data_IF_909429325040
#
_entry.id   IF_909429325040
#
_cell.length_a   1.000
_cell.length_b   1.000
_cell.length_c   1.000
_cell.angle_alpha   90.00
_cell.angle_beta   90.00
_cell.angle_gamma   90.00
#
_symmetry.space_group_name_H-M   'P 1'
#
loop_
_entity.id
_entity.type
_entity.pdbx_description
1 polymer ?
#
# COMPACT_ATOMS: atom_id res chain seq x y z
N UNK A 1 -22.14 3.85 16.65
CA UNK A 1 -20.99 4.37 17.29
C UNK A 1 -20.43 5.09 15.44
N UNK A 2 -19.80 6.15 15.50
CA UNK A 2 -19.53 7.11 13.83
C UNK A 2 -18.63 6.80 14.06
N UNK A 3 -17.36 5.54 12.90
CA UNK A 3 -15.83 5.54 13.00
C UNK A 3 -15.81 6.58 12.39
N UNK A 4 -14.58 7.57 13.02
CA UNK A 4 -14.31 8.87 12.83
C UNK A 4 -12.52 8.33 12.44
N UNK A 5 -12.22 8.58 11.00
CA UNK A 5 -11.27 8.40 10.44
C UNK A 5 -9.86 9.38 11.27
N UNK A 6 -9.03 8.69 12.32
CA UNK A 6 -7.78 9.63 12.95
C UNK A 6 -6.76 9.83 11.82
N UNK A 7 -6.19 10.94 11.84
CA UNK A 7 -5.05 11.66 11.48
C UNK A 7 -3.84 10.52 11.83
N UNK A 8 -2.64 10.28 10.63
CA UNK A 8 -1.62 9.69 10.78
C UNK A 8 -0.74 10.41 12.00
N UNK A 9 -0.82 11.99 11.91
CA UNK A 9 -0.31 11.90 13.40
C UNK A 9 -0.28 12.14 14.68
N UNK A 10 -1.61 11.74 14.71
CA UNK A 10 -3.04 11.31 15.85
C UNK A 10 -1.93 10.09 16.09
N UNK A 11 -1.71 9.24 15.02
CA UNK A 11 -1.82 7.96 15.64
C UNK A 11 -0.16 7.72 16.01
N UNK A 12 0.67 7.91 15.22
CA UNK A 12 2.06 8.59 15.74
C UNK A 12 2.24 9.29 17.29
N UNK A 13 1.43 9.68 17.95
CA UNK A 13 1.28 10.60 18.98
C UNK A 13 1.07 9.61 20.00
N UNK A 14 -0.49 8.40 19.26
CA UNK A 14 -0.59 7.58 20.28
C UNK A 14 0.37 6.34 20.46
N UNK A 15 0.71 5.88 19.39
CA UNK A 15 1.79 4.69 19.48
C UNK A 15 3.21 5.16 20.46
N UNK A 16 3.36 6.36 20.15
CA UNK A 16 4.56 7.05 21.24
C UNK A 16 3.86 7.01 22.89
N UNK A 17 2.45 7.59 22.97
CA UNK A 17 2.74 7.77 24.42
C UNK A 17 2.14 6.14 24.90
N UNK A 18 1.51 5.46 24.46
CA UNK A 18 0.31 4.05 24.94
C UNK A 18 0.98 2.92 23.95
N UNK A 19 2.43 2.13 25.12
CA UNK A 19 3.20 1.41 24.50
C UNK A 19 2.27 -0.18 24.79
N UNK A 20 1.40 0.23 24.61
CA UNK A 20 0.42 -1.19 24.84
C UNK A 20 -0.85 -0.82 23.79
N UNK A 21 -1.23 0.20 22.96
CA UNK A 21 -1.64 -0.08 22.19
C UNK A 21 -1.49 -0.67 21.07
N UNK A 22 -1.72 -1.87 20.52
CA UNK A 22 -1.54 -2.12 19.25
C UNK A 22 -2.57 -1.65 18.67
N UNK A 23 -2.49 -0.32 18.07
CA UNK A 23 -3.19 0.04 16.95
C UNK A 23 -2.96 -0.87 16.03
N UNK A 24 -3.87 -1.80 15.88
CA UNK A 24 -4.06 -2.74 14.96
C UNK A 24 -3.49 -2.20 13.48
N UNK A 25 -2.01 -2.65 13.01
CA UNK A 25 -2.28 -2.34 11.97
C UNK A 25 -2.12 -3.50 11.36
N UNK A 26 -3.32 -3.25 10.11
CA UNK A 26 -3.17 -4.45 9.78
C UNK A 26 -2.36 -5.04 8.97
N UNK A 27 -2.21 -6.28 8.87
CA UNK A 27 -0.91 -6.85 7.76
C UNK A 27 -1.39 -6.52 6.29
N UNK A 28 0.23 -6.25 5.72
CA UNK A 28 -0.49 -5.87 4.32
C UNK A 28 -1.66 -6.88 3.63
N UNK A 29 -1.67 -8.14 3.77
CA UNK A 29 -2.59 -8.94 3.24
C UNK A 29 -4.07 -8.31 3.78
N UNK A 30 -4.16 -7.50 4.28
CA UNK A 30 -5.22 -7.38 5.07
C UNK A 30 -5.91 -6.40 4.28
N UNK A 31 -4.70 -5.29 4.46
CA UNK A 31 -5.12 -4.05 3.31
C UNK A 31 -5.60 -4.62 1.63
N UNK A 32 -4.49 -5.46 1.14
CA UNK A 32 -4.53 -5.90 -0.25
C UNK A 32 -5.89 -6.39 -0.48
N UNK A 33 -6.56 -7.11 0.91
CA UNK A 33 -7.46 -7.81 0.24
C UNK A 33 -9.00 -6.59 0.52
N UNK A 34 -8.80 -5.99 1.27
CA UNK A 34 -9.59 -4.62 1.65
C UNK A 34 -9.53 -3.48 0.02
N UNK A 35 -8.61 -3.54 -0.35
CA UNK A 35 -8.41 -2.53 -1.58
C UNK A 35 -9.20 -3.26 -2.71
N UNK A 36 -8.43 -4.36 -2.84
CA UNK A 36 -9.33 -5.27 -4.20
C UNK A 36 -10.72 -5.72 -3.78
N UNK A 37 -11.21 -5.79 -2.21
CA UNK A 37 -13.00 -6.47 -2.49
C UNK A 37 -13.87 -5.49 -2.00
N UNK A 38 -13.48 -4.15 -1.71
CA UNK A 38 -14.24 -3.32 -1.15
C UNK A 38 -13.92 -1.86 -1.63
N UNK A 39 -12.92 -1.59 -2.47
CA UNK A 39 -12.37 -0.45 -3.03
C UNK A 39 -12.36 -0.97 -4.64
N UNK A 40 -12.13 -2.18 -4.96
CA UNK A 40 -12.03 -2.76 -6.25
C UNK A 40 -10.44 -1.99 -7.22
N UNK A 41 -9.74 -2.38 -6.19
CA UNK A 41 -7.88 -1.68 -6.63
C UNK A 41 -7.55 -3.28 -6.22
N UNK A 42 -6.60 -3.39 -7.31
CA UNK A 42 -5.83 -4.65 -7.02
C UNK A 42 -4.64 -3.96 -7.76
N UNK A 43 -3.49 -4.11 -6.94
CA UNK A 43 -1.85 -4.14 -6.50
C UNK A 43 -1.39 -5.54 -6.99
N UNK A 44 -0.39 -5.54 -8.10
CA UNK A 44 0.02 -6.76 -8.80
C UNK A 44 1.60 -6.44 -8.75
N UNK A 45 2.10 -7.15 -8.14
CA UNK A 45 3.70 -7.03 -7.53
C UNK A 45 4.40 -8.06 -8.97
N UNK A 46 5.52 -7.26 -9.57
CA UNK A 46 5.98 -7.56 -10.98
C UNK A 46 7.85 -7.56 -10.14
N UNK A 47 8.14 -8.76 -10.97
CA UNK A 47 9.66 -9.16 -10.77
C UNK A 47 10.74 -9.01 -11.59
N UNK A 48 11.66 -8.16 -12.17
CA UNK A 48 12.47 -8.03 -12.86
C UNK A 48 14.05 -8.28 -12.37
N UNK A 49 15.10 -8.51 -13.34
CA UNK A 49 16.50 -8.39 -12.91
C UNK A 49 17.01 -7.03 -11.95
N UNK A 50 16.00 -6.09 -12.08
CA UNK A 50 16.61 -4.98 -11.10
C UNK A 50 15.72 -4.92 -9.78
N UNK A 51 14.73 -5.86 -9.52
CA UNK A 51 14.30 -5.86 -8.32
C UNK A 51 12.56 -6.42 -8.90
N UNK A 52 11.80 -5.58 -7.36
CA UNK A 52 10.62 -5.08 -7.58
C UNK A 52 9.79 -3.93 -7.42
N UNK A 53 8.58 -4.26 -8.67
CA UNK A 53 7.44 -3.08 -9.09
C UNK A 53 6.19 -3.28 -8.98
N UNK A 54 5.40 -2.99 -8.68
CA UNK A 54 3.94 -2.42 -8.74
C UNK A 54 3.07 -2.15 -10.17
N UNK A 55 2.06 -2.93 -10.17
CA UNK A 55 1.01 -2.22 -11.06
C UNK A 55 -0.40 -2.27 -9.96
N UNK A 56 -0.92 -1.11 -10.20
CA UNK A 56 -2.55 -1.05 -9.63
C UNK A 56 -3.40 -1.05 -10.46
N UNK A 57 -4.20 -1.68 -10.93
CA UNK A 57 -5.73 -1.92 -11.52
C UNK A 57 -7.03 -1.53 -11.10
N UNK A 58 -7.53 -1.27 -11.48
CA UNK A 58 -9.14 -0.82 -10.97
C UNK A 58 -10.08 -1.79 -11.88
N UNK A 59 -10.96 -2.63 -11.42
CA UNK A 59 -11.19 -3.77 -11.92
C UNK A 59 -12.70 -3.36 -12.79
N UNK A 60 -13.28 -2.32 -12.36
CA UNK A 60 -14.68 -1.25 -13.28
C UNK A 60 -14.52 -0.88 -14.59
N UNK A 61 -13.14 -0.78 -14.85
CA UNK A 61 -13.63 -0.03 -16.51
C UNK A 61 -12.28 -0.56 -16.98
N UNK A 62 -11.50 -1.77 -16.93
CA UNK A 62 -10.21 -1.53 -17.65
C UNK A 62 -8.99 -0.29 -17.80
N UNK A 63 -8.19 -1.05 -18.01
CA UNK A 63 -6.87 -0.50 -17.85
C UNK A 63 -6.35 0.19 -16.58
N UNK A 64 -5.46 -0.44 -15.89
CA UNK A 64 -4.20 -0.21 -15.15
C UNK A 64 -4.44 1.82 -14.97
N UNK A 65 -4.15 2.08 -13.72
CA UNK A 65 -4.03 2.89 -13.41
C UNK A 65 -2.90 4.04 -12.83
N UNK A 66 -1.80 3.09 -12.35
CA UNK A 66 -0.20 3.58 -12.04
C UNK A 66 0.60 2.45 -12.03
N UNK A 67 1.81 3.02 -12.22
CA UNK A 67 2.67 1.77 -11.79
C UNK A 67 4.25 2.32 -11.05
N UNK A 68 4.85 1.41 -9.97
CA UNK A 68 5.69 2.17 -9.78
C UNK A 68 7.19 1.63 -10.13
N UNK A 69 6.93 1.29 -12.16
CA UNK A 69 8.28 0.43 -12.57
C UNK A 69 9.61 1.41 -12.68
N UNK A 70 9.69 2.46 -12.15
CA UNK A 70 10.47 3.04 -12.10
C UNK A 70 10.65 4.31 -11.09
N UNK A 71 10.00 4.04 -9.69
CA UNK A 71 9.53 5.05 -8.98
C UNK A 71 10.34 4.09 -7.25
N UNK A 72 10.94 3.26 -7.63
CA UNK A 72 11.81 1.91 -6.61
C UNK A 72 13.31 3.41 -5.98
N UNK A 73 13.80 3.01 -4.82
CA UNK A 73 14.58 3.57 -4.61
C UNK A 73 15.97 2.77 -5.22
N UNK A 74 16.17 2.03 -6.18
CA UNK A 74 17.55 1.55 -6.48
C UNK A 74 17.72 1.70 -7.61
N UNK A 75 19.12 1.68 -8.25
CA UNK A 75 19.41 1.86 -9.17
C UNK A 75 18.63 1.60 -10.64
N UNK A 76 18.30 0.42 -10.19
CA UNK A 76 16.87 -0.09 -11.66
C UNK A 76 15.33 0.90 -11.44
N UNK A 77 15.33 1.49 -10.59
CA UNK A 77 14.21 1.82 -10.29
C UNK A 77 13.35 1.49 -9.59
N UNK A 78 13.68 0.22 -8.54
CA UNK A 78 12.54 -0.93 -8.27
C UNK A 78 12.72 -0.96 -6.54
N UNK A 79 12.04 -1.86 -5.65
CA UNK A 79 12.05 -1.95 -4.81
C UNK A 79 13.14 -3.17 -4.31
N UNK A 80 14.20 -3.60 -3.34
CA UNK A 80 15.15 -4.41 -3.53
C UNK A 80 14.12 -6.06 -2.81
N UNK A 81 13.19 -5.42 -1.86
CA UNK A 81 12.24 -6.38 -1.61
C UNK A 81 10.75 -6.74 -2.34
N UNK A 82 9.77 -7.76 -2.25
CA UNK A 82 8.72 -7.97 -2.58
C UNK A 82 7.59 -6.80 -0.95
N UNK A 83 7.69 -7.25 0.15
CA UNK A 83 7.16 -6.28 1.00
C UNK A 83 7.15 -4.88 0.90
N UNK A 84 8.82 -4.00 0.78
CA UNK A 84 8.70 -2.60 0.04
C UNK A 84 7.92 -2.38 -1.19
N UNK A 85 8.15 -3.26 -2.17
CA UNK A 85 7.44 -3.08 -3.79
C UNK A 85 5.88 -2.79 -3.12
N UNK A 86 5.34 -4.01 -2.19
CA UNK A 86 3.88 -4.22 -1.69
C UNK A 86 3.25 -2.43 -0.97
N UNK A 87 4.00 -2.31 0.19
CA UNK A 87 3.94 -1.20 0.66
C UNK A 87 3.65 0.09 -0.02
N UNK A 88 4.60 0.38 -0.94
CA UNK A 88 4.72 1.13 -1.78
C UNK A 88 3.18 1.38 -2.59
N UNK A 89 2.90 -0.13 -3.48
CA UNK A 89 2.19 0.31 -3.87
C UNK A 89 0.51 0.04 -3.12
N UNK A 90 0.71 -0.64 -1.87
CA UNK A 90 -0.84 0.13 -0.90
C UNK A 90 -0.62 1.73 -0.29
N UNK A 91 0.01 2.11 -0.33
CA UNK A 91 0.26 3.81 -0.39
C UNK A 91 0.04 4.63 -1.10
N UNK A 92 0.37 3.77 -2.27
CA UNK A 92 -0.01 4.95 -3.71
C UNK A 92 -2.09 4.66 -3.88
N UNK A 93 -2.29 3.34 -3.67
CA UNK A 93 -3.81 2.76 -4.00
C UNK A 93 -4.68 3.55 -3.07
N UNK A 94 -3.84 3.91 -1.62
CA UNK A 94 -4.86 4.30 -0.95
C UNK A 94 -4.87 5.99 -1.22
N UNK A 95 -4.32 6.84 -1.68
CA UNK A 95 -3.98 7.54 -2.17
C UNK A 95 -4.84 8.47 -3.27
N UNK A 96 -5.77 6.58 -4.03
CA UNK A 96 -6.38 7.17 -4.99
C UNK A 96 -7.89 6.77 -4.51
N UNK A 97 -8.13 6.83 -3.53
CA UNK A 97 -9.96 6.45 -2.72
C UNK A 97 -10.03 7.66 -2.39
#
# INVERSE_FOLDING_TARGET
MKEEIITLETVKLLNAILPYRDFYQPSQSLVQKWLRETKNLHISIIRNACGYGYDICKADNGTYIADGMYKGPNDGGQWDTYEEALEAGIQEAIGLI
#
